data_IF_919517748796
#
_entry.id   IF_919517748796
#
_cell.length_a   1.000
_cell.length_b   1.000
_cell.length_c   1.000
_cell.angle_alpha   90.00
_cell.angle_beta   90.00
_cell.angle_gamma   90.00
#
_symmetry.space_group_name_H-M   'P 1'
#
loop_
_entity.id
_entity.type
_entity.pdbx_description
1 polymer ?
#
# COMPACT_ATOMS: atom_id res chain seq x y z
N UNK A 1 52.28 3.81 -33.52
CA UNK A 1 52.22 5.26 -32.94
C UNK A 1 51.08 5.64 -32.04
N UNK A 2 51.30 5.04 -31.05
CA UNK A 2 50.59 5.17 -29.61
C UNK A 2 51.27 6.09 -28.66
N UNK A 3 50.29 7.24 -28.33
CA UNK A 3 50.79 8.34 -27.51
C UNK A 3 51.35 8.03 -25.69
N UNK A 4 52.63 8.38 -25.46
CA UNK A 4 53.04 8.42 -24.10
C UNK A 4 52.62 8.88 -22.98
N UNK A 5 51.43 8.32 -22.51
CA UNK A 5 51.00 9.25 -21.26
C UNK A 5 51.07 8.13 -20.36
N UNK A 6 51.62 7.17 -20.18
CA UNK A 6 51.91 6.06 -19.17
C UNK A 6 53.07 5.65 -19.43
N UNK A 7 53.95 6.80 -19.50
CA UNK A 7 55.91 6.20 -20.07
C UNK A 7 56.29 6.43 -18.34
N UNK A 8 55.67 7.09 -17.47
CA UNK A 8 55.98 7.03 -15.92
C UNK A 8 55.73 6.67 -14.86
N UNK A 9 54.83 5.60 -15.23
CA UNK A 9 54.23 4.70 -13.99
C UNK A 9 54.38 3.12 -13.56
N UNK A 10 55.84 3.45 -14.40
CA UNK A 10 56.61 1.89 -14.16
C UNK A 10 57.66 1.78 -13.33
N UNK A 11 57.46 1.04 -12.02
CA UNK A 11 58.59 0.96 -11.21
C UNK A 11 59.59 0.16 -11.68
N UNK A 12 59.41 -0.69 -12.65
CA UNK A 12 60.54 -2.17 -12.69
C UNK A 12 61.24 -1.63 -14.46
N UNK A 13 62.44 -2.25 -14.41
CA UNK A 13 63.48 -2.06 -15.41
C UNK A 13 62.91 -2.36 -16.87
N UNK A 14 62.42 -2.11 -17.54
CA UNK A 14 61.85 -2.74 -18.62
C UNK A 14 62.76 -3.07 -19.49
N UNK A 15 62.63 -4.85 -20.38
CA UNK A 15 62.89 -5.53 -21.17
C UNK A 15 63.66 -4.58 -22.48
N UNK A 16 64.76 -4.46 -23.06
CA UNK A 16 64.76 -3.80 -24.51
C UNK A 16 64.09 -4.47 -25.22
N UNK A 17 63.29 -3.57 -25.84
CA UNK A 17 61.90 -4.02 -26.61
C UNK A 17 63.03 -4.96 -28.42
N UNK A 18 64.55 -5.47 -28.15
CA UNK A 18 64.88 -6.01 -29.25
C UNK A 18 64.66 -7.69 -28.70
N UNK A 19 64.30 -8.01 -27.35
CA UNK A 19 64.13 -9.03 -27.10
C UNK A 19 62.73 -9.78 -27.08
N UNK A 20 61.81 -8.81 -27.16
CA UNK A 20 60.47 -8.76 -27.23
C UNK A 20 59.57 -8.26 -28.63
N UNK A 21 59.77 -9.13 -29.11
CA UNK A 21 58.96 -9.38 -30.64
C UNK A 21 57.40 -9.19 -30.65
N UNK A 22 57.02 -8.10 -30.42
CA UNK A 22 55.60 -8.23 -30.64
C UNK A 22 54.56 -8.26 -32.04
N UNK A 23 53.91 -9.42 -31.97
CA UNK A 23 53.20 -9.79 -33.18
C UNK A 23 52.11 -9.32 -33.22
N UNK A 24 51.84 -8.48 -34.58
CA UNK A 24 50.15 -7.85 -34.88
C UNK A 24 49.00 -9.11 -34.46
N UNK A 25 49.25 -9.86 -34.81
CA UNK A 25 47.90 -11.20 -34.15
C UNK A 25 47.55 -11.29 -33.13
N UNK A 26 49.33 -11.15 -32.09
CA UNK A 26 49.16 -11.49 -30.86
C UNK A 26 48.24 -10.33 -30.12
N UNK A 27 48.67 -9.43 -30.75
CA UNK A 27 48.18 -7.73 -30.09
C UNK A 27 46.33 -7.92 -30.16
N UNK A 28 46.04 -8.50 -31.23
CA UNK A 28 44.65 -8.54 -31.74
C UNK A 28 44.24 -9.49 -30.63
N UNK A 29 44.76 -10.46 -30.45
CA UNK A 29 44.21 -11.77 -29.41
C UNK A 29 44.12 -11.34 -27.94
N UNK A 30 45.10 -10.83 -27.56
CA UNK A 30 45.23 -10.03 -25.89
C UNK A 30 44.40 -9.33 -25.77
N UNK A 31 44.21 -8.20 -27.08
CA UNK A 31 42.69 -7.39 -26.98
C UNK A 31 41.25 -7.49 -26.87
N UNK A 32 41.55 -8.72 -27.52
CA UNK A 32 39.81 -9.80 -27.28
C UNK A 32 39.90 -10.37 -26.39
N UNK A 33 41.15 -10.84 -25.55
CA UNK A 33 40.65 -11.43 -24.38
C UNK A 33 40.19 -10.53 -23.42
N UNK A 34 41.28 -9.03 -23.29
CA UNK A 34 40.69 -8.17 -22.50
C UNK A 34 39.13 -7.56 -22.23
N UNK A 35 39.12 -7.51 -23.61
CA UNK A 35 37.67 -6.80 -23.95
C UNK A 35 36.68 -8.14 -23.41
N UNK A 36 36.98 -9.59 -23.21
CA UNK A 36 35.76 -10.33 -22.86
C UNK A 36 35.95 -10.40 -21.17
N UNK A 37 37.17 -10.36 -20.67
CA UNK A 37 37.03 -10.17 -18.93
C UNK A 37 36.54 -9.13 -19.05
N UNK A 38 36.47 -8.10 -19.30
CA UNK A 38 35.65 -6.60 -18.74
C UNK A 38 34.31 -6.93 -18.80
N UNK A 39 34.07 -7.49 -20.10
CA UNK A 39 32.76 -7.79 -20.53
C UNK A 39 31.82 -8.43 -19.44
N UNK A 40 32.50 -10.01 -19.11
CA UNK A 40 31.98 -10.70 -17.97
C UNK A 40 32.30 -9.71 -16.48
N UNK A 41 32.68 -9.12 -16.60
CA UNK A 41 33.51 -8.31 -15.37
C UNK A 41 32.28 -7.48 -14.98
N UNK A 42 31.85 -7.05 -16.22
CA UNK A 42 30.43 -5.54 -16.41
C UNK A 42 29.10 -6.60 -15.86
N UNK A 43 28.82 -7.55 -16.55
CA UNK A 43 27.96 -8.56 -16.77
C UNK A 43 27.45 -9.32 -15.33
N UNK A 44 28.49 -9.97 -14.53
CA UNK A 44 28.20 -10.13 -13.13
C UNK A 44 28.12 -8.95 -12.21
N UNK A 45 28.99 -7.71 -12.19
CA UNK A 45 28.41 -6.84 -11.20
C UNK A 45 27.21 -6.32 -11.21
N UNK A 46 26.82 -6.17 -12.63
CA UNK A 46 25.27 -5.89 -12.82
C UNK A 46 24.16 -6.86 -12.26
N UNK A 47 24.40 -7.93 -11.98
CA UNK A 47 23.99 -9.57 -11.29
C UNK A 47 23.93 -9.17 -10.49
N UNK A 48 25.16 -8.85 -10.19
CA UNK A 48 24.99 -8.69 -8.21
C UNK A 48 24.57 -7.38 -7.46
N UNK A 49 24.76 -5.75 -8.60
CA UNK A 49 24.00 -5.07 -8.03
C UNK A 49 22.15 -5.42 -8.23
N UNK A 50 21.77 -6.40 -9.06
CA UNK A 50 20.58 -6.66 -9.02
C UNK A 50 19.75 -7.26 -8.19
N UNK A 51 19.20 -6.80 -6.95
CA UNK A 51 18.83 -7.15 -5.91
C UNK A 51 17.23 -7.67 -6.09
N UNK A 52 17.69 -9.24 -6.29
CA UNK A 52 16.74 -9.89 -6.06
C UNK A 52 15.80 -10.10 -5.04
N UNK A 53 14.12 -9.42 -5.04
CA UNK A 53 13.93 -9.41 -3.63
C UNK A 53 13.47 -10.76 -3.39
N UNK A 54 13.95 -11.70 -2.45
CA UNK A 54 13.84 -12.92 -1.63
C UNK A 54 12.91 -12.13 -0.76
N UNK A 55 11.64 -12.97 -1.21
CA UNK A 55 10.03 -12.76 0.26
C UNK A 55 10.62 -13.94 1.24
N UNK A 56 11.54 -13.30 2.07
CA UNK A 56 11.61 -14.23 3.51
C UNK A 56 10.06 -14.63 4.19
N UNK A 57 9.67 -15.28 4.05
CA UNK A 57 8.47 -16.01 5.01
C UNK A 57 8.69 -16.05 6.78
N UNK A 58 8.75 -14.89 7.80
CA UNK A 58 9.28 -15.02 8.92
C UNK A 58 7.73 -15.33 9.36
N UNK A 59 8.04 -16.11 10.59
CA UNK A 59 7.16 -16.76 11.28
C UNK A 59 6.60 -15.01 12.45
N UNK A 60 5.52 -14.72 12.10
CA UNK A 60 5.49 -13.25 13.12
C UNK A 60 5.24 -13.94 14.18
N UNK A 61 5.99 -13.49 15.19
CA UNK A 61 5.82 -13.33 16.55
C UNK A 61 5.10 -12.89 17.27
N UNK A 62 4.46 -11.73 16.60
CA UNK A 62 3.23 -10.43 16.93
C UNK A 62 2.28 -11.69 18.06
N UNK A 63 2.51 -11.24 19.12
CA UNK A 63 1.54 -12.17 20.06
C UNK A 63 0.62 -11.90 20.16
N UNK A 64 0.08 -10.13 19.63
CA UNK A 64 -0.91 -9.50 19.68
C UNK A 64 -2.28 -10.37 18.86
N UNK A 65 -3.45 -11.45 19.94
CA UNK A 65 -4.39 -11.51 19.01
C UNK A 65 -5.22 -10.54 18.81
N UNK A 66 -5.34 -9.50 18.72
CA UNK A 66 -6.81 -8.45 18.06
C UNK A 66 -5.81 -7.49 17.11
N UNK A 67 -6.56 -7.64 16.04
CA UNK A 67 -6.19 -6.73 14.70
C UNK A 67 -7.15 -5.69 14.77
N UNK A 68 -6.37 -4.13 15.06
CA UNK A 68 -7.45 -2.93 15.01
C UNK A 68 -7.85 -2.88 13.48
N UNK A 69 -9.26 -3.02 13.37
CA UNK A 69 -9.74 -2.52 12.12
C UNK A 69 -10.49 -1.39 11.83
N UNK A 70 -9.88 0.20 11.03
CA UNK A 70 -10.77 1.30 11.17
C UNK A 70 -11.27 1.24 9.60
N UNK A 71 -12.81 1.32 9.93
CA UNK A 71 -13.86 1.47 8.62
C UNK A 71 -14.43 2.85 8.68
N UNK A 72 -14.71 3.07 7.94
CA UNK A 72 -15.98 4.65 7.84
C UNK A 72 -17.22 4.32 6.80
N UNK A 73 -18.17 3.95 6.75
CA UNK A 73 -19.64 3.17 6.09
C UNK A 73 -20.52 4.08 6.40
N UNK A 74 -20.91 4.59 5.51
CA UNK A 74 -22.62 5.38 5.31
C UNK A 74 -23.31 4.82 4.90
N UNK A 75 -24.64 4.81 5.66
CA UNK A 75 -25.65 3.96 5.03
C UNK A 75 -27.07 5.20 5.07
N UNK A 76 -27.61 5.04 3.80
CA UNK A 76 -28.62 6.64 3.97
C UNK A 76 -30.28 6.08 4.16
N UNK A 77 -30.43 4.65 3.69
CA UNK A 77 -31.91 4.24 3.38
C UNK A 77 -31.78 3.11 4.95
N UNK A 78 -30.80 3.16 5.86
CA UNK A 78 -30.83 2.47 6.92
C UNK A 78 -30.79 3.15 8.22
N UNK A 79 -31.37 2.76 9.46
CA UNK A 79 -31.40 4.17 10.44
C UNK A 79 -30.37 3.28 11.25
N UNK A 80 -29.78 3.82 12.18
CA UNK A 80 -28.76 3.70 12.70
C UNK A 80 -28.97 2.78 13.76
N UNK A 81 -30.31 2.72 14.88
CA UNK A 81 -30.97 2.25 15.55
C UNK A 81 -30.73 0.76 15.16
N UNK A 82 -30.69 -0.11 13.74
CA UNK A 82 -30.98 -1.78 13.36
C UNK A 82 -29.61 -1.66 12.73
N UNK A 83 -28.48 -1.01 12.55
CA UNK A 83 -27.77 -1.01 12.10
C UNK A 83 -26.98 -2.16 13.73
N UNK A 84 -26.44 -3.13 13.23
CA UNK A 84 -25.31 -4.34 13.67
C UNK A 84 -24.38 -4.60 12.89
N UNK A 85 -22.98 -4.68 13.68
CA UNK A 85 -21.55 -5.12 13.02
C UNK A 85 -21.15 -6.03 13.59
N UNK A 86 -21.11 -7.24 12.56
CA UNK A 86 -20.85 -8.72 13.01
C UNK A 86 -19.62 -9.04 12.51
N UNK A 87 -18.54 -9.63 13.65
CA UNK A 87 -17.25 -9.78 12.70
C UNK A 87 -17.25 -11.53 12.96
N UNK A 88 -17.02 -11.99 11.66
CA UNK A 88 -17.14 -13.54 11.04
C UNK A 88 -15.62 -14.08 11.19
N UNK A 89 -14.98 -14.57 11.87
CA UNK A 89 -13.86 -15.28 11.09
C UNK A 89 -13.76 -16.34 10.30
N UNK A 90 -13.40 -17.07 9.86
CA UNK A 90 -12.99 -18.53 8.57
C UNK A 90 -13.49 -19.74 9.56
N UNK A 91 -12.89 -19.52 10.83
CA UNK A 91 -12.88 -20.22 12.12
C UNK A 91 -14.28 -20.35 12.40
N UNK A 92 -15.58 -19.66 11.69
CA UNK A 92 -16.71 -19.75 12.45
C UNK A 92 -17.18 -19.06 13.99
N UNK A 93 -16.11 -18.74 14.05
CA UNK A 93 -16.28 -17.40 15.44
C UNK A 93 -17.30 -16.18 15.28
N UNK A 94 -18.41 -16.09 15.70
CA UNK A 94 -18.60 -14.60 15.81
C UNK A 94 -18.33 -13.86 16.88
N UNK A 95 -17.87 -12.66 16.83
CA UNK A 95 -17.73 -11.79 17.91
C UNK A 95 -18.40 -10.95 17.82
N UNK A 96 -19.57 -10.19 18.73
CA UNK A 96 -20.03 -8.63 18.56
C UNK A 96 -19.69 -8.23 19.16
N UNK A 97 -18.68 -6.77 17.75
CA UNK A 97 -17.73 -5.58 18.17
C UNK A 97 -18.99 -4.56 18.56
N UNK A 98 -19.78 -4.56 18.32
CA UNK A 98 -20.93 -3.37 18.03
C UNK A 98 -20.75 -2.39 19.17
N UNK A 99 -20.24 -2.64 20.50
CA UNK A 99 -20.20 -1.93 21.69
C UNK A 99 -19.07 -1.19 21.63
N UNK A 100 -18.15 -1.13 20.19
CA UNK A 100 -16.84 -0.03 20.27
C UNK A 100 -16.68 0.77 19.45
N UNK A 101 -18.20 0.92 18.47
CA UNK A 101 -18.34 1.49 17.43
C UNK A 101 -18.76 3.00 17.58
N UNK A 102 -18.36 3.94 17.06
CA UNK A 102 -18.90 5.06 16.99
C UNK A 102 -20.27 5.23 15.96
N UNK A 103 -21.41 5.73 16.13
CA UNK A 103 -22.83 5.64 15.44
C UNK A 103 -22.88 7.27 15.27
N UNK A 104 -23.12 7.68 14.14
CA UNK A 104 -23.74 8.92 14.06
C UNK A 104 -25.23 9.12 13.13
N UNK A 105 -25.74 9.95 13.16
CA UNK A 105 -26.98 9.89 12.50
C UNK A 105 -26.06 11.03 11.54
N UNK A 106 -26.57 10.90 10.05
CA UNK A 106 -26.95 11.15 8.81
C UNK A 106 -28.01 12.35 8.57
N UNK A 107 -27.91 13.29 7.71
CA UNK A 107 -28.54 14.26 7.25
C UNK A 107 -29.07 13.80 5.99
N UNK A 108 -30.22 13.84 4.75
CA UNK A 108 -30.38 13.49 4.02
C UNK A 108 -29.67 13.61 2.69
N UNK A 109 -28.40 15.28 3.11
CA UNK A 109 -27.49 15.28 2.13
C UNK A 109 -26.43 14.29 2.68
N UNK A 110 -26.24 13.60 3.36
CA UNK A 110 -25.04 12.48 4.08
C UNK A 110 -24.51 13.25 4.91
N UNK A 111 -24.39 14.47 5.28
CA UNK A 111 -23.62 14.99 6.28
C UNK A 111 -24.21 15.01 7.42
N UNK A 112 -22.92 14.92 8.86
CA UNK A 112 -23.19 14.50 10.03
C UNK A 112 -24.04 15.45 10.71
N UNK A 113 -24.77 15.79 11.49
CA UNK A 113 -25.87 16.45 12.28
C UNK A 113 -24.95 16.23 13.84
N UNK A 114 -24.10 17.97 14.15
CA UNK A 114 -22.99 17.78 15.55
C UNK A 114 -24.01 18.24 16.55
N UNK A 115 -26.02 18.62 16.14
CA UNK A 115 -26.11 18.40 17.77
C UNK A 115 -27.01 18.23 18.27
N UNK A 116 -27.18 16.36 17.83
CA UNK A 116 -28.15 15.91 17.92
C UNK A 116 -27.44 14.93 19.72
N UNK A 117 -26.60 15.00 19.75
CA UNK A 117 -25.25 14.43 21.00
C UNK A 117 -25.48 14.99 22.37
N UNK A 118 -26.56 16.38 22.33
CA UNK A 118 -26.21 17.14 23.50
C UNK A 118 -27.73 16.56 24.20
N UNK A 119 -28.35 15.87 24.41
CA UNK A 119 -29.45 15.76 25.40
C UNK A 119 -29.83 13.93 25.59
N UNK A 120 -28.40 13.31 26.24
CA UNK A 120 -28.47 11.84 26.75
C UNK A 120 -29.95 11.67 27.64
N UNK A 121 -30.16 12.95 28.46
CA UNK A 121 -31.40 12.66 29.69
C UNK A 121 -32.53 13.19 29.56
N UNK A 122 -33.20 13.29 28.45
CA UNK A 122 -34.51 13.53 28.10
C UNK A 122 -35.79 12.19 28.35
N UNK A 123 -35.35 11.58 28.86
CA UNK A 123 -37.12 10.48 29.35
C UNK A 123 -37.98 11.96 29.78
N UNK A 124 -39.07 12.08 29.10
CA UNK A 124 -40.10 13.01 29.40
C UNK A 124 -39.76 14.09 27.84
N UNK A 125 -39.90 13.68 26.60
CA UNK A 125 -41.02 14.79 25.51
C UNK A 125 -41.76 13.18 25.29
N UNK A 126 -43.51 13.32 25.41
CA UNK A 126 -44.64 12.89 24.99
C UNK A 126 -44.30 13.66 23.88
N UNK A 127 -44.05 13.10 22.87
CA UNK A 127 -44.25 13.70 21.56
C UNK A 127 -45.80 13.77 21.01
N UNK A 128 -46.45 14.67 21.36
CA UNK A 128 -47.64 14.89 20.59
C UNK A 128 -47.86 15.10 19.54
N UNK A 129 -48.31 14.09 18.69
CA UNK A 129 -48.89 13.97 16.98
C UNK A 129 -49.26 15.29 16.86
N UNK A 130 -48.29 16.39 16.47
CA UNK A 130 -49.14 17.59 15.38
C UNK A 130 -48.86 16.91 13.96
N UNK A 131 -49.61 16.22 13.62
CA UNK A 131 -49.82 16.35 12.30
C UNK A 131 -51.88 17.14 11.92
N UNK A 132 -51.62 18.39 11.50
CA UNK A 132 -52.40 18.98 10.63
C UNK A 132 -51.58 19.43 9.51
N UNK A 133 -52.05 18.70 8.73
CA UNK A 133 -52.41 18.89 7.16
C UNK A 133 -52.63 17.68 6.68
N UNK A 134 -53.94 17.75 6.46
CA UNK A 134 -54.33 16.93 4.78
C UNK A 134 -56.10 16.88 5.47
N UNK A 135 -56.56 17.85 5.35
CA UNK A 135 -57.93 18.13 5.24
C UNK A 135 -58.06 18.56 3.43
N UNK A 136 -58.43 16.89 3.11
CA UNK A 136 -59.51 16.19 1.94
C UNK A 136 -60.16 15.58 2.04
N UNK A 137 -61.13 15.97 1.88
CA UNK A 137 -62.94 15.32 2.36
C UNK A 137 -62.90 14.27 0.86
N UNK A 138 -62.88 12.68 1.17
CA UNK A 138 -63.10 11.57 0.22
C UNK A 138 -64.73 12.01 -0.10
N UNK A 139 -65.47 11.53 -1.09
CA UNK A 139 -66.86 11.89 -1.54
C UNK A 139 -67.37 12.65 -1.38
N UNK A 140 -67.04 14.03 -2.35
CA UNK A 140 -68.06 14.01 -3.81
C UNK A 140 -68.39 12.93 -4.29
N UNK A 141 -69.71 12.70 -4.75
CA UNK A 141 -70.14 12.61 -5.96
C UNK A 141 -69.59 11.56 -7.15
N UNK A 142 -70.24 10.30 -6.46
CA UNK A 142 -70.95 9.53 -7.70
C UNK A 142 -72.19 9.10 -6.96
N UNK A 143 -72.72 10.15 -7.04
CA UNK A 143 -73.93 10.46 -8.55
C UNK A 143 -72.81 11.32 -9.51
#
# INVERSE_FOLDING_TARGET
MVRPFAANLDMYRKVPADLMQGTKRGSILSSGALLVIATLFFCETRAFFQSTRVTDLALDSNKDKQIRVNFNITMMDLPCKYATIDVVSVLGTQQNVTQHISRWDLDANGVRNQLKDRNHQQHDVMVELYDKDLGYTLEELHE
#
